data_IF_570999083035
#
_entry.id   IF_570999083035
#
_cell.length_a   1.000
_cell.length_b   1.000
_cell.length_c   1.000
_cell.angle_alpha   90.00
_cell.angle_beta   90.00
_cell.angle_gamma   90.00
#
_symmetry.space_group_name_H-M   'P 1'
#
loop_
_entity.id
_entity.type
_entity.pdbx_description
1 polymer ?
#
# COMPACT_ATOMS: atom_id res chain seq x y z
N UNK A 1 12.98 37.86 -50.20
CA UNK A 1 14.78 37.62 -50.36
C UNK A 1 15.60 38.85 -49.63
N UNK A 2 15.85 39.11 -48.56
CA UNK A 2 16.95 40.08 -47.81
C UNK A 2 18.21 39.89 -48.47
N UNK A 3 18.21 41.24 -49.52
CA UNK A 3 18.94 41.69 -50.46
C UNK A 3 20.42 42.18 -49.66
N UNK A 4 21.62 41.29 -49.22
CA UNK A 4 23.03 40.93 -49.10
C UNK A 4 23.42 42.26 -49.19
N UNK A 5 23.75 42.54 -50.53
CA UNK A 5 24.26 43.72 -51.28
C UNK A 5 24.03 45.11 -50.74
N UNK A 6 23.83 45.16 -49.68
CA UNK A 6 23.27 46.57 -49.41
C UNK A 6 24.29 47.13 -48.19
N UNK A 7 24.83 45.76 -47.66
CA UNK A 7 26.05 45.60 -46.28
C UNK A 7 27.35 46.13 -46.64
N UNK A 8 27.73 47.48 -45.68
CA UNK A 8 29.69 47.56 -45.83
C UNK A 8 30.02 46.35 -45.52
N UNK A 9 31.65 46.25 -46.08
CA UNK A 9 32.24 44.88 -45.34
C UNK A 9 32.39 44.88 -43.88
N UNK A 10 32.82 46.02 -43.57
CA UNK A 10 32.21 46.01 -41.77
C UNK A 10 31.32 45.54 -41.01
N UNK A 11 30.06 45.51 -42.27
CA UNK A 11 28.67 45.34 -41.38
C UNK A 11 28.60 43.46 -41.62
N UNK A 12 29.11 42.97 -42.49
CA UNK A 12 29.36 42.03 -42.97
C UNK A 12 30.04 41.34 -41.74
N UNK A 13 30.88 41.64 -41.55
CA UNK A 13 32.08 41.13 -40.09
C UNK A 13 31.29 41.21 -39.10
N UNK A 14 30.49 41.92 -38.96
CA UNK A 14 29.49 42.23 -37.43
C UNK A 14 28.41 41.18 -37.65
N UNK A 15 28.04 41.14 -38.20
CA UNK A 15 26.78 40.57 -38.76
C UNK A 15 27.04 38.60 -38.79
N UNK A 16 28.66 38.38 -39.43
CA UNK A 16 28.64 36.99 -39.16
C UNK A 16 29.27 36.62 -37.55
N UNK A 17 30.12 37.93 -36.36
CA UNK A 17 30.25 37.60 -35.72
C UNK A 17 29.00 37.46 -34.53
N UNK A 18 28.53 37.87 -34.43
CA UNK A 18 26.70 38.04 -34.06
C UNK A 18 26.45 36.74 -34.24
N UNK A 19 26.18 36.47 -35.33
CA UNK A 19 25.93 34.60 -35.79
C UNK A 19 26.54 34.01 -35.26
N UNK A 20 27.64 33.95 -35.22
CA UNK A 20 28.77 32.64 -34.98
C UNK A 20 28.15 32.91 -33.64
N UNK A 21 28.48 33.79 -32.47
CA UNK A 21 27.72 34.17 -30.97
C UNK A 21 26.56 33.61 -30.73
N UNK A 22 25.77 33.61 -31.23
CA UNK A 22 24.27 33.03 -30.92
C UNK A 22 24.42 32.01 -31.63
N UNK A 23 24.76 31.35 -33.15
CA UNK A 23 24.48 30.08 -33.47
C UNK A 23 25.39 28.52 -32.10
N UNK A 24 26.36 29.49 -31.47
CA UNK A 24 27.41 28.60 -30.46
C UNK A 24 26.84 28.76 -29.43
N UNK A 25 26.05 29.64 -29.02
CA UNK A 25 25.41 29.61 -27.58
C UNK A 25 24.11 29.37 -27.09
N UNK A 26 23.18 29.24 -28.88
CA UNK A 26 22.33 28.25 -28.40
C UNK A 26 22.67 26.26 -28.89
N UNK A 27 23.57 26.59 -29.68
CA UNK A 27 24.24 24.99 -29.26
C UNK A 27 24.35 24.65 -28.38
N UNK A 28 24.99 25.16 -27.58
CA UNK A 28 25.27 24.54 -26.30
C UNK A 28 23.93 24.82 -25.25
N UNK A 29 23.17 26.13 -25.27
CA UNK A 29 22.05 25.80 -24.82
C UNK A 29 20.58 25.01 -24.92
N UNK A 30 21.13 24.44 -25.82
CA UNK A 30 20.39 22.90 -26.28
C UNK A 30 20.91 21.76 -25.74
N UNK A 31 22.20 22.07 -25.76
CA UNK A 31 22.72 20.87 -25.40
C UNK A 31 22.81 20.26 -23.74
N UNK A 32 23.32 21.75 -23.08
CA UNK A 32 22.85 21.88 -21.79
C UNK A 32 21.24 21.49 -20.96
N UNK A 33 20.46 22.25 -21.83
CA UNK A 33 18.80 21.74 -21.44
C UNK A 33 18.79 20.13 -21.80
N UNK A 34 18.79 19.14 -22.73
CA UNK A 34 19.07 18.08 -23.26
C UNK A 34 20.10 17.51 -22.03
N UNK A 35 20.55 17.95 -21.44
CA UNK A 35 22.33 17.24 -20.51
C UNK A 35 21.34 17.49 -19.05
N UNK A 36 20.67 18.71 -18.73
CA UNK A 36 20.00 18.99 -17.48
C UNK A 36 18.76 17.62 -17.37
N UNK A 37 18.09 17.72 -18.44
CA UNK A 37 16.13 16.97 -18.38
C UNK A 37 17.14 15.13 -18.22
N UNK A 38 18.16 15.05 -18.71
CA UNK A 38 18.40 14.10 -18.28
C UNK A 38 19.11 13.27 -17.11
N UNK A 39 19.57 14.14 -16.35
CA UNK A 39 20.05 13.75 -15.10
C UNK A 39 18.81 14.28 -14.21
N UNK A 40 18.19 14.83 -14.62
CA UNK A 40 17.02 15.00 -13.15
C UNK A 40 16.13 13.91 -13.76
N UNK A 41 15.73 13.20 -15.07
CA UNK A 41 14.70 12.00 -15.00
C UNK A 41 15.78 11.07 -14.50
N UNK A 42 17.02 11.07 -14.87
CA UNK A 42 17.83 9.91 -14.08
C UNK A 42 17.76 9.52 -13.00
N UNK A 43 17.93 10.90 -11.77
CA UNK A 43 18.33 11.10 -10.62
C UNK A 43 16.08 10.88 -10.06
N UNK A 44 15.18 10.92 -10.50
CA UNK A 44 14.17 10.79 -10.14
C UNK A 44 13.70 9.05 -10.30
N UNK A 45 13.80 8.52 -11.70
CA UNK A 45 14.16 7.16 -11.78
C UNK A 45 14.62 6.07 -10.73
N UNK A 46 16.18 6.82 -10.66
CA UNK A 46 17.01 5.26 -10.03
C UNK A 46 17.50 5.92 -8.42
N UNK A 47 17.41 7.02 -8.00
CA UNK A 47 17.15 7.43 -6.46
C UNK A 47 15.76 7.97 -5.95
N UNK A 48 14.98 8.88 -6.70
CA UNK A 48 13.98 9.51 -5.82
C UNK A 48 12.77 8.60 -5.86
N UNK A 49 12.44 7.84 -7.22
CA UNK A 49 11.50 6.82 -7.03
C UNK A 49 11.23 6.14 -6.52
N UNK A 50 12.65 5.19 -6.45
CA UNK A 50 12.95 3.95 -5.57
C UNK A 50 12.61 4.19 -4.08
N UNK A 51 13.60 5.04 -3.87
CA UNK A 51 13.84 5.73 -2.07
C UNK A 51 12.71 5.88 -1.64
N UNK A 52 11.46 6.64 -2.26
CA UNK A 52 10.04 7.52 -2.01
C UNK A 52 9.42 5.79 -1.76
N UNK A 53 9.36 4.96 -2.66
CA UNK A 53 8.72 3.88 -2.77
C UNK A 53 9.07 2.68 -1.79
N UNK A 54 10.47 2.65 -1.51
CA UNK A 54 11.08 2.24 -0.34
C UNK A 54 10.06 2.60 1.12
N UNK A 55 10.41 3.72 1.32
CA UNK A 55 9.81 4.20 2.56
C UNK A 55 8.37 4.00 2.79
N UNK A 56 7.71 4.13 1.73
CA UNK A 56 6.46 3.86 1.97
C UNK A 56 6.31 2.23 1.97
N UNK A 57 6.92 1.23 1.58
CA UNK A 57 6.96 0.08 1.97
C UNK A 57 7.12 -0.38 3.07
N UNK A 58 8.42 0.29 3.47
CA UNK A 58 8.90 -0.09 5.00
C UNK A 58 7.87 0.73 6.10
N UNK A 59 7.19 1.57 5.81
CA UNK A 59 6.37 1.77 7.13
C UNK A 59 5.26 0.83 6.69
N UNK A 60 4.49 0.01 5.74
CA UNK A 60 3.33 -0.42 5.65
C UNK A 60 3.98 -1.84 6.23
N UNK A 61 5.45 -2.02 5.64
CA UNK A 61 5.66 -3.69 6.07
C UNK A 61 5.89 -3.92 8.05
N UNK A 62 6.39 -2.82 8.65
CA UNK A 62 6.32 -2.48 9.78
C UNK A 62 5.11 -2.63 11.11
N UNK A 63 4.15 -2.18 10.10
CA UNK A 63 2.63 -1.57 10.80
C UNK A 63 1.97 -3.00 10.36
N UNK A 64 2.51 -3.69 9.69
CA UNK A 64 1.53 -4.88 9.33
C UNK A 64 2.27 -6.01 10.05
N UNK A 65 3.76 -5.91 10.28
CA UNK A 65 4.03 -7.48 10.96
C UNK A 65 4.29 -7.39 12.50
N UNK A 66 4.10 -5.89 13.39
CA UNK A 66 3.33 -5.57 14.59
C UNK A 66 2.07 -5.83 15.07
N UNK A 67 1.18 -5.81 14.07
CA UNK A 67 -0.05 -6.03 14.04
C UNK A 67 -0.76 -7.65 14.11
N UNK A 68 0.66 -8.28 12.69
CA UNK A 68 0.26 -9.67 12.89
C UNK A 68 1.37 -10.43 14.16
N UNK A 69 1.98 -9.90 14.69
CA UNK A 69 2.52 -10.33 16.01
C UNK A 69 1.68 -9.89 16.94
N UNK A 70 1.17 -8.69 16.91
CA UNK A 70 0.12 -8.75 18.45
C UNK A 70 -1.28 -9.41 18.26
N UNK A 71 -1.84 -9.95 17.29
CA UNK A 71 -2.92 -10.83 16.87
C UNK A 71 -2.20 -12.21 17.03
N UNK A 72 -1.27 -12.46 16.78
CA UNK A 72 -0.47 -13.88 17.28
C UNK A 72 -0.37 -13.74 18.82
N UNK A 73 0.26 -12.86 19.41
CA UNK A 73 0.04 -13.36 21.12
C UNK A 73 -1.10 -13.04 21.26
N UNK A 74 -2.09 -12.19 21.05
CA UNK A 74 -3.51 -12.24 21.58
C UNK A 74 -4.01 -13.76 21.89
N UNK A 75 -4.15 -14.11 19.94
CA UNK A 75 -4.99 -15.38 20.13
C UNK A 75 -4.18 -16.88 20.54
N UNK A 76 -2.51 -16.71 21.10
CA UNK A 76 -1.79 -17.19 21.81
C UNK A 76 -1.77 -17.19 23.15
N UNK A 77 -2.61 -16.11 23.90
CA UNK A 77 -2.37 -15.99 25.40
C UNK A 77 -3.48 -16.75 26.08
N UNK A 78 -2.07 -17.01 27.11
CA UNK A 78 -3.14 -18.40 28.35
C UNK A 78 -3.89 -17.84 29.38
N UNK A 79 -4.32 -16.38 29.19
CA UNK A 79 -5.21 -15.75 30.28
C UNK A 79 -6.26 -15.41 29.37
N UNK A 80 -6.49 -15.29 28.37
CA UNK A 80 -7.53 -15.14 27.37
C UNK A 80 -8.23 -16.59 26.94
N UNK A 81 -7.08 -17.46 27.11
CA UNK A 81 -7.23 -19.39 26.61
C UNK A 81 -8.16 -19.61 28.38
N UNK A 82 -7.95 -19.21 29.24
CA UNK A 82 -8.23 -19.38 31.10
C UNK A 82 -9.72 -19.18 30.83
N UNK A 83 -10.43 -17.94 30.40
CA UNK A 83 -11.54 -18.05 30.26
C UNK A 83 -12.54 -18.22 29.40
N UNK A 84 -12.17 -19.08 28.33
CA UNK A 84 -12.68 -19.62 27.71
C UNK A 84 -13.41 -21.45 28.14
N UNK A 85 -14.49 -20.98 28.83
CA UNK A 85 -15.17 -21.94 29.62
C UNK A 85 -16.58 -21.46 29.18
N UNK A 86 -17.65 -22.85 29.82
CA UNK A 86 -19.17 -22.76 29.56
C UNK A 86 -19.98 -21.65 30.27
N UNK A 87 -19.28 -21.61 31.72
CA UNK A 87 -19.75 -21.24 33.10
C UNK A 87 -19.49 -20.22 33.24
N UNK A 88 -18.89 -19.00 32.55
CA UNK A 88 -17.87 -17.31 32.39
C UNK A 88 -19.27 -16.40 33.09
N UNK A 89 -18.31 -16.13 34.71
CA UNK A 89 -18.62 -14.84 35.05
C UNK A 89 -18.80 -13.40 34.76
N UNK A 90 -19.00 -12.79 35.08
CA UNK A 90 -19.08 -11.12 34.98
C UNK A 90 -17.68 -10.28 35.05
N UNK A 91 -16.80 -11.40 35.53
CA UNK A 91 -15.14 -11.06 36.19
C UNK A 91 -14.34 -11.67 34.60
N UNK A 92 -14.80 -12.26 34.21
CA UNK A 92 -14.19 -13.37 33.75
C UNK A 92 -14.16 -12.42 31.58
N UNK A 93 -15.41 -11.93 31.76
CA UNK A 93 -15.78 -10.98 30.61
C UNK A 93 -14.97 -9.49 30.72
N UNK A 94 -15.35 -9.24 32.15
CA UNK A 94 -14.50 -7.83 32.47
C UNK A 94 -12.85 -7.95 32.14
N UNK A 95 -12.42 -8.47 32.33
CA UNK A 95 -10.87 -9.24 32.08
C UNK A 95 -10.46 -9.55 30.95
N UNK A 96 -11.38 -10.33 30.11
CA UNK A 96 -11.33 -10.28 28.69
C UNK A 96 -11.22 -8.91 27.81
N UNK A 97 -12.27 -8.12 28.44
CA UNK A 97 -12.40 -7.13 27.69
C UNK A 97 -11.11 -5.50 28.15
N UNK A 98 -11.03 -6.19 29.01
CA UNK A 98 -10.04 -5.05 29.53
C UNK A 98 -8.36 -5.26 28.67
N UNK A 99 -8.48 -6.59 28.55
CA UNK A 99 -6.74 -7.08 27.65
C UNK A 99 -7.09 -6.82 26.28
N UNK A 100 -8.47 -6.49 25.91
CA UNK A 100 -8.68 -6.09 24.59
C UNK A 100 -8.63 -4.86 24.47
N UNK A 101 -9.01 -3.92 25.63
CA UNK A 101 -8.94 -2.49 25.24
C UNK A 101 -7.09 -1.99 25.61
N UNK A 102 -6.85 -3.03 26.28
CA UNK A 102 -5.34 -2.83 26.61
C UNK A 102 -4.33 -2.75 25.11
N UNK A 103 -4.83 -3.78 24.31
CA UNK A 103 -4.04 -4.42 23.37
C UNK A 103 -4.45 -2.93 21.81
N UNK A 104 -5.93 -2.91 22.08
CA UNK A 104 -6.21 -1.78 21.04
C UNK A 104 -5.63 -0.26 21.28
N UNK A 105 -5.34 0.27 22.55
CA UNK A 105 -4.64 1.15 23.01
C UNK A 105 -3.43 1.29 22.47
N UNK A 106 -2.36 0.06 22.92
CA UNK A 106 -1.33 -0.04 22.80
C UNK A 106 -0.55 0.39 21.37
N UNK A 107 -1.67 -0.47 20.82
CA UNK A 107 -1.27 -0.36 18.87
C UNK A 107 -1.64 0.35 18.25
N UNK A 108 -2.82 1.33 18.57
CA UNK A 108 -3.63 2.21 18.12
C UNK A 108 -4.50 1.90 17.20
N UNK A 109 -5.30 0.90 17.94
CA UNK A 109 -6.22 -0.22 16.65
C UNK A 109 -7.51 0.79 16.76
N UNK A 110 -8.35 0.30 15.79
CA UNK A 110 -9.67 0.48 16.01
C UNK A 110 -10.57 -0.82 16.32
N UNK A 111 -10.32 -1.94 16.32
CA UNK A 111 -10.71 -3.11 17.01
C UNK A 111 -9.75 -3.96 17.50
N UNK A 112 -10.28 -4.58 18.12
CA UNK A 112 -9.36 -5.71 18.56
C UNK A 112 -10.47 -6.54 19.65
N UNK A 113 -10.22 -8.06 19.22
CA UNK A 113 -10.95 -9.37 19.01
C UNK A 113 -10.62 -10.50 19.32
N UNK A 114 -11.43 -11.22 20.02
CA UNK A 114 -10.94 -13.32 19.98
C UNK A 114 -12.23 -13.54 19.86
N UNK A 115 -11.69 -14.93 19.95
CA UNK A 115 -13.01 -16.09 19.30
C UNK A 115 -12.82 -17.19 20.04
N UNK A 116 -13.11 -18.10 20.52
CA UNK A 116 -13.06 -19.71 20.75
C UNK A 116 -13.25 -20.22 19.70
N UNK A 117 -12.51 -20.81 19.32
CA UNK A 117 -12.88 -21.58 18.07
C UNK A 117 -13.57 -23.04 18.60
N UNK A 118 -13.20 -23.60 19.82
CA UNK A 118 -14.06 -24.37 19.93
C UNK A 118 -15.61 -24.56 20.14
N UNK A 119 -16.04 -23.40 20.77
CA UNK A 119 -17.66 -22.99 20.98
C UNK A 119 -18.00 -22.22 19.86
N UNK A 120 -17.29 -20.91 19.05
CA UNK A 120 -17.06 -20.25 18.48
C UNK A 120 -17.56 -18.77 19.27
N UNK A 121 -17.39 -18.77 20.48
CA UNK A 121 -18.10 -17.88 21.18
C UNK A 121 -16.63 -16.59 20.96
N UNK A 122 -17.50 -15.16 21.12
CA UNK A 122 -16.96 -14.09 19.93
C UNK A 122 -16.68 -12.82 20.55
N UNK A 123 -15.72 -12.49 21.43
CA UNK A 123 -15.98 -11.02 22.21
C UNK A 123 -15.06 -9.98 21.17
N UNK A 124 -15.28 -8.63 21.58
CA UNK A 124 -14.78 -7.48 21.08
C UNK A 124 -14.41 -6.70 22.27
N UNK A 125 -13.70 -5.47 22.01
CA UNK A 125 -13.50 -4.32 23.20
C UNK A 125 -14.65 -3.98 23.78
N UNK A 126 -16.12 -3.83 23.62
CA UNK A 126 -17.13 -4.04 23.92
C UNK A 126 -18.06 -4.94 24.68
N UNK A 127 -17.22 -5.83 24.61
CA UNK A 127 -18.56 -7.13 25.21
C UNK A 127 -18.48 -8.48 24.49
N UNK A 128 -19.19 -9.42 25.37
CA UNK A 128 -19.44 -11.02 24.46
C UNK A 128 -20.41 -10.16 22.91
N UNK A 129 -19.75 -10.28 22.06
CA UNK A 129 -21.06 -9.90 20.80
C UNK A 129 -22.25 -11.21 20.66
N UNK A 130 -21.52 -12.50 20.15
CA UNK A 130 -22.56 -13.48 20.17
C UNK A 130 -21.11 -14.40 19.65
N UNK A 131 -22.09 -15.92 20.05
CA UNK A 131 -21.54 -17.43 19.51
C UNK A 131 -21.68 -17.51 18.15
N UNK A 132 -20.43 -17.59 17.01
CA UNK A 132 -20.24 -17.26 15.71
C UNK A 132 -20.67 -19.24 15.52
N UNK A 133 -21.67 -19.08 13.89
CA UNK A 133 -21.89 -20.13 13.67
C UNK A 133 -21.60 -20.59 12.05
N UNK A 134 -21.36 -22.04 11.83
CA UNK A 134 -21.26 -22.41 10.33
C UNK A 134 -21.64 -21.56 9.11
N UNK A 135 -23.01 -21.25 8.96
CA UNK A 135 -24.08 -21.05 8.29
C UNK A 135 -23.64 -19.67 8.08
N UNK A 136 -23.55 -18.71 8.91
CA UNK A 136 -23.18 -17.44 8.40
C UNK A 136 -21.82 -16.39 8.73
N UNK A 137 -20.83 -17.46 9.30
CA UNK A 137 -19.53 -17.10 9.39
C UNK A 137 -18.69 -18.32 9.33
N UNK A 138 -18.49 -17.77 7.79
CA UNK A 138 -17.91 -18.83 6.82
C UNK A 138 -16.35 -18.10 6.86
N UNK A 139 -16.41 -17.13 7.13
CA UNK A 139 -14.56 -16.78 7.62
C UNK A 139 -13.71 -17.02 8.51
N UNK A 140 -14.76 -17.09 9.36
CA UNK A 140 -14.33 -17.86 10.77
C UNK A 140 -14.02 -19.61 10.73
N UNK A 141 -15.04 -20.33 9.89
CA UNK A 141 -15.26 -21.66 10.03
C UNK A 141 -14.79 -22.26 8.51
N UNK A 142 -14.53 -21.61 7.36
CA UNK A 142 -14.25 -22.06 5.96
C UNK A 142 -12.56 -21.93 5.85
N UNK A 143 -12.07 -21.03 6.90
CA UNK A 143 -10.24 -20.64 6.84
C UNK A 143 -9.81 -21.73 6.69
N UNK A 144 -8.95 -21.80 5.46
CA UNK A 144 -7.77 -22.82 5.38
C UNK A 144 -7.40 -23.46 6.75
N UNK A 145 -7.26 -25.04 7.09
CA UNK A 145 -6.75 -25.01 8.19
C UNK A 145 -5.34 -25.49 8.12
N UNK A 146 -4.23 -24.31 7.14
CA UNK A 146 -3.12 -24.42 7.25
C UNK A 146 -2.60 -22.77 7.36
N UNK A 147 -3.57 -22.23 6.90
CA UNK A 147 -2.98 -20.28 6.96
C UNK A 147 -3.41 -19.80 8.37
N UNK A 148 -2.33 -19.84 9.12
CA UNK A 148 -2.32 -18.92 10.45
C UNK A 148 -2.79 -17.67 10.42
N UNK A 149 -2.17 -16.54 9.84
CA UNK A 149 -2.84 -15.47 9.24
C UNK A 149 -3.59 -14.94 8.03
N UNK A 150 -4.46 -13.89 8.30
CA UNK A 150 -4.92 -13.34 7.44
C UNK A 150 -5.32 -12.26 7.31
N UNK A 151 -4.56 -11.13 6.22
CA UNK A 151 -4.96 -9.94 5.99
C UNK A 151 -6.04 -9.40 4.85
N UNK A 152 -6.97 -8.16 5.24
CA UNK A 152 -7.73 -7.95 4.77
C UNK A 152 -7.99 -6.64 4.26
N UNK A 153 -8.17 -5.80 3.16
CA UNK A 153 -8.51 -4.76 3.08
C UNK A 153 -9.91 -4.24 2.96
N UNK A 154 -11.04 -3.59 3.97
CA UNK A 154 -12.18 -3.64 3.81
C UNK A 154 -12.43 -1.63 4.00
N UNK A 155 -13.25 -1.58 2.95
CA UNK A 155 -14.10 0.14 2.96
C UNK A 155 -15.43 -0.15 3.47
N UNK A 156 -15.58 0.80 4.75
CA UNK A 156 -16.99 0.64 5.48
C UNK A 156 -17.57 1.77 4.36
N UNK A 157 -18.89 1.35 4.89
CA UNK A 157 -20.01 2.46 3.93
C UNK A 157 -20.01 4.52 4.37
N UNK A 158 -19.27 4.26 4.97
CA UNK A 158 -19.04 5.71 5.24
C UNK A 158 -17.74 6.35 5.08
N UNK A 159 -17.04 5.40 4.06
CA UNK A 159 -15.70 5.45 3.48
C UNK A 159 -14.46 5.14 3.76
N UNK A 160 -14.94 4.75 4.94
CA UNK A 160 -13.49 4.47 6.27
C UNK A 160 -12.64 3.17 5.79
N UNK A 161 -11.41 3.61 5.57
CA UNK A 161 -10.44 1.96 4.80
C UNK A 161 -9.95 1.21 6.25
N UNK A 162 -9.95 -0.12 6.34
CA UNK A 162 -9.56 -0.63 7.62
C UNK A 162 -9.22 -1.55 7.08
N UNK A 163 -7.61 -2.39 7.65
CA UNK A 163 -6.64 -3.50 7.34
C UNK A 163 -7.19 -3.85 8.87
N UNK A 164 -7.50 -5.33 8.56
CA UNK A 164 -7.50 -6.69 9.27
C UNK A 164 -6.35 -7.31 8.69
N UNK A 165 -6.34 -7.83 10.59
CA UNK A 165 -5.46 -8.95 10.49
C UNK A 165 -5.53 -9.76 11.68
N UNK A 166 -5.85 -11.33 11.44
CA UNK A 166 -6.72 -12.37 11.99
C UNK A 166 -5.65 -13.00 12.04
N UNK A 167 -5.47 -13.61 13.12
CA UNK A 167 -4.31 -15.29 13.47
C UNK A 167 -5.23 -15.96 13.81
N UNK A 168 -5.18 -17.46 13.70
CA UNK A 168 -5.88 -18.45 14.21
C UNK A 168 -4.68 -19.51 14.62
N UNK A 169 -5.10 -19.88 15.95
CA UNK A 169 -4.27 -21.37 16.22
C UNK A 169 -4.25 -22.54 15.39
N UNK A 170 -3.38 -23.19 14.31
CA UNK A 170 -4.07 -24.42 13.35
C UNK A 170 -4.37 -25.68 15.03
N UNK A 171 -4.03 -25.43 16.00
CA UNK A 171 -4.09 -26.98 16.91
C UNK A 171 -4.05 -26.27 18.54
N UNK A 172 -5.27 -25.33 18.00
CA UNK A 172 -5.33 -24.50 19.44
C UNK A 172 -6.86 -23.76 19.54
N UNK A 173 -7.39 -23.52 20.32
CA UNK A 173 -8.78 -22.87 20.77
C UNK A 173 -8.71 -21.77 19.95
N UNK A 174 -7.88 -20.64 20.26
CA UNK A 174 -7.66 -18.97 19.92
C UNK A 174 -7.28 -18.83 18.70
N UNK A 175 -8.38 -17.81 18.39
CA UNK A 175 -8.02 -16.68 17.33
C UNK A 175 -8.46 -15.11 17.54
N UNK A 176 -7.63 -14.36 17.24
CA UNK A 176 -7.70 -13.11 17.10
C UNK A 176 -7.72 -12.11 15.73
N UNK A 177 -9.08 -10.97 16.08
CA UNK A 177 -9.04 -10.14 15.13
C UNK A 177 -8.60 -8.58 15.16
N UNK A 178 -7.38 -7.92 14.58
CA UNK A 178 -7.12 -6.71 15.35
C UNK A 178 -7.88 -5.81 13.85
N UNK A 179 -8.15 -4.49 13.82
CA UNK A 179 -8.39 -3.93 12.87
C UNK A 179 -7.62 -2.19 12.97
N UNK A 180 -7.08 -1.96 11.91
CA UNK A 180 -6.43 -0.79 12.17
C UNK A 180 -6.81 0.54 10.93
N UNK A 181 -6.97 1.87 11.03
CA UNK A 181 -7.73 2.51 9.75
C UNK A 181 -6.31 2.92 9.21
N UNK A 182 -6.57 2.84 8.05
CA UNK A 182 -5.50 2.85 6.86
C UNK A 182 -5.54 4.75 6.73
N UNK A 183 -7.02 5.29 7.10
CA UNK A 183 -6.83 6.81 6.68
C UNK A 183 -5.68 7.15 7.49
N UNK A 184 -4.49 7.06 8.04
CA UNK A 184 -3.59 7.69 8.31
C UNK A 184 -2.68 7.48 6.88
N UNK A 185 -2.45 6.14 6.54
CA UNK A 185 -1.58 5.12 5.38
C UNK A 185 -1.73 6.29 3.92
N UNK A 186 -3.67 6.39 3.81
CA UNK A 186 -3.90 6.88 2.99
C UNK A 186 -3.26 8.09 2.26
N UNK A 187 -3.76 8.94 3.87
CA UNK A 187 -3.03 10.23 3.62
C UNK A 187 -1.68 10.65 3.53
N UNK A 188 -0.49 9.69 4.44
CA UNK A 188 0.74 9.37 4.02
C UNK A 188 0.73 9.08 2.90
N UNK A 189 0.19 8.12 1.85
CA UNK A 189 0.26 7.48 0.77
C UNK A 189 0.15 9.05 -0.69
N UNK A 190 -1.14 9.55 -0.22
CA UNK A 190 -1.63 10.93 -0.90
C UNK A 190 -0.33 12.13 -0.27
N UNK A 191 0.34 12.31 0.42
CA UNK A 191 1.20 13.49 0.52
C UNK A 191 2.32 13.33 -0.42
N UNK A 192 2.59 11.69 -0.94
CA UNK A 192 3.75 11.71 -1.96
C UNK A 192 2.78 12.29 -2.94
N UNK A 193 2.44 13.05 -3.53
CA UNK A 193 2.21 14.13 -5.19
C UNK A 193 3.45 13.52 -5.77
N UNK A 194 3.77 12.73 -6.42
CA UNK A 194 4.24 12.18 -7.61
C UNK A 194 4.40 13.37 -9.21
N UNK A 195 4.88 14.42 -8.72
CA UNK A 195 4.47 15.90 -9.82
C UNK A 195 2.84 16.23 -9.35
N UNK A 196 2.63 16.58 -10.21
CA UNK A 196 1.23 17.06 -10.20
C UNK A 196 0.06 16.27 -10.24
N UNK A 197 0.35 14.61 -10.79
CA UNK A 197 -0.66 13.44 -11.13
C UNK A 197 -0.58 12.19 -10.59
N UNK A 198 0.70 12.08 -9.90
CA UNK A 198 1.13 10.88 -9.76
C UNK A 198 -0.26 10.61 -8.28
N UNK A 199 0.21 9.23 -7.77
CA UNK A 199 -0.49 8.50 -6.60
C UNK A 199 -0.19 7.04 -6.35
N UNK A 200 -0.34 6.86 -5.71
CA UNK A 200 0.09 4.92 -5.05
C UNK A 200 -1.23 4.60 -4.61
N UNK A 201 -0.94 3.38 -4.58
CA UNK A 201 -1.95 2.34 -4.47
C UNK A 201 -1.63 1.21 -4.24
N UNK A 202 -2.77 -0.05 -3.63
CA UNK A 202 -1.70 -1.39 -2.71
C UNK A 202 -2.76 -2.33 -3.81
N UNK A 203 -1.89 -3.49 -4.15
CA UNK A 203 -2.02 -4.88 -4.86
C UNK A 203 -1.88 -5.66 -4.23
N UNK A 204 -2.46 -7.26 -4.37
CA UNK A 204 -2.02 -7.89 -3.73
C UNK A 204 -1.29 -8.56 -4.73
N UNK A 205 -0.80 -10.26 -4.88
CA UNK A 205 0.36 -10.58 -5.10
C UNK A 205 -0.24 -11.17 -6.42
N UNK A 206 -1.61 -11.03 -6.49
CA UNK A 206 -2.09 -11.67 -7.75
C UNK A 206 -2.25 -10.13 -8.82
N UNK A 207 -2.33 -8.90 -8.18
CA UNK A 207 -2.35 -8.05 -8.56
C UNK A 207 -4.16 -7.46 -8.57
N UNK A 208 -4.97 -7.94 -7.55
CA UNK A 208 -6.02 -7.58 -7.23
C UNK A 208 -6.09 -6.20 -6.14
N UNK A 209 -6.17 -5.11 -6.69
CA UNK A 209 -6.48 -3.44 -5.98
C UNK A 209 -6.85 -3.78 -4.65
N UNK A 210 -6.51 -3.59 -4.16
CA UNK A 210 -6.80 -3.67 -2.42
C UNK A 210 -7.02 -2.02 -1.95
N UNK A 211 -6.54 -1.44 -2.73
CA UNK A 211 -6.58 0.18 -2.06
C UNK A 211 -6.17 1.33 -3.13
N UNK A 212 -7.37 1.99 -3.20
CA UNK A 212 -7.30 2.94 -4.58
C UNK A 212 -7.74 3.97 -4.19
N UNK A 213 -7.25 5.29 -4.43
CA UNK A 213 -8.22 7.08 -4.10
C UNK A 213 -9.54 6.87 -5.15
N UNK A 214 -9.35 5.59 -6.04
CA UNK A 214 -11.10 5.55 -6.86
C UNK A 214 -11.76 4.98 -6.32
N UNK A 215 -12.74 4.28 -5.61
CA UNK A 215 -13.24 3.63 -4.92
C UNK A 215 -14.44 2.82 -6.37
N UNK A 216 -14.16 3.12 -7.61
CA UNK A 216 -14.61 2.58 -8.20
C UNK A 216 -13.18 1.08 -8.67
N UNK A 217 -12.46 1.66 -8.76
CA UNK A 217 -11.42 0.68 -8.87
C UNK A 217 -11.21 -0.40 -7.43
N UNK A 218 -11.31 0.13 -6.71
CA UNK A 218 -10.65 -0.62 -5.14
C UNK A 218 -11.37 -2.01 -5.24
N UNK A 219 -11.34 -3.37 -5.04
CA UNK A 219 -11.65 -3.92 -4.94
C UNK A 219 -12.68 -4.91 -6.37
N UNK A 220 -12.60 -4.37 -7.39
CA UNK A 220 -13.37 -4.67 -8.69
C UNK A 220 -12.16 -4.73 -9.73
N UNK A 221 -10.76 -4.46 -9.64
CA UNK A 221 -10.24 -4.21 -10.74
C UNK A 221 -8.58 -4.75 -10.45
N UNK A 222 -7.82 -5.29 -11.89
CA UNK A 222 -6.92 -5.74 -11.36
C UNK A 222 -5.54 -5.04 -12.41
N UNK A 223 -4.33 -5.13 -11.88
CA UNK A 223 -3.09 -4.47 -12.66
C UNK A 223 -3.38 -4.97 -13.90
N UNK A 224 -3.81 -6.19 -14.51
CA UNK A 224 -4.02 -6.44 -15.40
C UNK A 224 -4.86 -5.74 -16.66
N UNK A 225 -6.01 -5.21 -16.11
CA UNK A 225 -6.92 -4.76 -16.95
C UNK A 225 -6.98 -3.26 -16.91
N UNK A 226 -6.11 -2.67 -15.70
CA UNK A 226 -5.67 -1.18 -16.12
C UNK A 226 -4.75 -1.18 -17.11
N UNK A 227 -3.71 -1.95 -16.84
CA UNK A 227 -2.48 -1.60 -17.52
C UNK A 227 -1.88 -3.06 -18.65
N UNK A 228 -2.87 -4.13 -18.99
CA UNK A 228 -2.43 -5.20 -19.55
C UNK A 228 -1.81 -6.19 -19.07
N UNK A 229 -1.90 -7.29 -19.07
CA UNK A 229 -1.34 -8.52 -18.89
C UNK A 229 0.45 -8.66 -18.39
N UNK A 230 1.30 -7.84 -19.60
CA UNK A 230 2.58 -8.32 -19.28
C UNK A 230 3.19 -7.04 -18.68
N UNK A 231 2.18 -5.84 -18.70
CA UNK A 231 2.82 -5.08 -17.77
C UNK A 231 2.85 -5.75 -16.08
N UNK A 232 1.45 -5.83 -16.20
CA UNK A 232 0.97 -6.84 -14.50
C UNK A 232 2.23 -7.55 -14.08
N UNK A 233 2.36 -8.97 -15.34
CA UNK A 233 3.41 -9.50 -14.41
C UNK A 233 4.73 -9.20 -14.38
N UNK A 234 5.31 -8.02 -14.88
CA UNK A 234 6.20 -6.97 -14.78
C UNK A 234 6.26 -6.71 -13.49
N UNK A 235 5.61 -5.85 -13.24
CA UNK A 235 5.36 -5.05 -11.99
C UNK A 235 4.94 -6.05 -10.76
N UNK A 236 4.49 -7.19 -10.99
CA UNK A 236 4.58 -7.79 -9.75
C UNK A 236 5.53 -9.21 -9.84
N UNK A 237 6.76 -9.14 -10.11
CA UNK A 237 7.83 -9.48 -9.49
C UNK A 237 8.18 -8.84 -8.01
N UNK A 238 8.38 -9.90 -7.27
CA UNK A 238 8.75 -9.63 -5.94
C UNK A 238 10.39 -8.75 -4.82
N UNK A 239 10.62 -8.01 -6.22
CA UNK A 239 11.79 -7.44 -6.03
C UNK A 239 11.29 -6.12 -5.35
N UNK A 240 12.60 -5.64 -4.71
CA UNK A 240 12.44 -3.66 -4.30
C UNK A 240 11.76 -2.99 -4.90
N UNK A 241 12.04 -2.88 -6.31
CA UNK A 241 11.87 -2.23 -7.01
C UNK A 241 11.71 -2.76 -8.48
N UNK A 242 10.44 -2.42 -9.18
CA UNK A 242 9.78 -2.76 -10.60
C UNK A 242 9.54 -1.37 -10.88
N UNK A 243 9.85 -1.12 -12.23
CA UNK A 243 9.65 0.00 -13.70
C UNK A 243 8.76 -0.57 -14.66
N UNK A 244 7.94 0.29 -14.93
CA UNK A 244 7.37 0.29 -16.34
C UNK A 244 6.93 1.51 -16.61
N UNK A 245 7.20 1.64 -18.00
CA UNK A 245 6.64 2.49 -18.92
C UNK A 245 5.39 2.33 -19.31
N UNK A 246 4.28 3.06 -19.72
CA UNK A 246 2.96 2.80 -20.27
C UNK A 246 2.64 3.89 -20.82
N UNK A 247 1.91 3.77 -22.14
CA UNK A 247 1.27 4.84 -22.55
C UNK A 247 -0.44 4.91 -22.14
N UNK A 248 -1.20 5.73 -22.05
CA UNK A 248 -1.92 5.84 -21.89
C UNK A 248 -3.29 6.94 -22.75
N UNK A 249 -4.10 6.39 -23.33
CA UNK A 249 -4.66 7.80 -23.87
C UNK A 249 -3.55 8.50 -24.93
N UNK A 250 -2.93 8.40 -25.24
CA UNK A 250 -1.52 9.20 -25.68
C UNK A 250 -0.82 10.06 -24.66
N UNK A 251 -0.88 9.40 -23.88
CA UNK A 251 0.42 10.09 -22.65
C UNK A 251 1.19 8.78 -21.74
N UNK A 252 2.39 9.28 -21.92
CA UNK A 252 3.34 8.18 -21.12
C UNK A 252 3.07 8.95 -19.83
N UNK A 253 3.17 7.28 -19.04
CA UNK A 253 3.13 7.56 -17.51
C UNK A 253 4.26 6.26 -16.89
N UNK A 254 4.83 6.33 -16.12
CA UNK A 254 5.36 5.68 -15.50
C UNK A 254 4.51 4.93 -14.03
N UNK A 255 4.71 3.56 -14.39
CA UNK A 255 4.08 2.84 -12.87
C UNK A 255 5.61 2.10 -12.57
N UNK A 256 5.04 2.12 -10.92
CA UNK A 256 6.54 1.74 -10.47
C UNK A 256 5.76 0.81 -8.92
N UNK A 257 6.77 -0.23 -8.91
CA UNK A 257 6.06 -1.33 -7.53
C UNK A 257 7.31 -1.84 -6.66
N UNK A 258 6.68 -1.92 -5.40
CA UNK A 258 7.73 -2.20 -4.24
C UNK A 258 7.03 -3.56 -3.62
N UNK A 259 7.90 -4.65 -3.63
CA UNK A 259 6.84 -5.81 -2.86
C UNK A 259 7.10 -5.77 -1.42
N UNK A 260 5.87 -5.56 -0.60
CA UNK A 260 5.71 -5.58 0.83
C UNK A 260 5.84 -7.25 1.69
N UNK A 261 6.95 -7.55 1.90
CA UNK A 261 7.16 -8.61 2.03
C UNK A 261 6.39 -9.23 3.68
N UNK A 262 5.52 -9.01 4.62
CA UNK A 262 4.43 -9.15 5.70
C UNK A 262 3.04 -9.21 5.46
N UNK A 263 2.78 -8.50 3.93
CA UNK A 263 1.43 -8.77 3.37
C UNK A 263 1.48 -10.16 2.97
N UNK A 264 2.76 -10.92 2.83
CA UNK A 264 2.62 -12.13 1.73
C UNK A 264 1.48 -13.47 2.56
N UNK A 265 0.84 -13.71 1.85
CA UNK A 265 -0.24 -15.00 2.25
C UNK A 265 -1.44 -14.92 2.49
N UNK A 266 -2.10 -13.90 2.08
CA UNK A 266 -3.22 -13.26 1.79
C UNK A 266 -3.77 -12.53 1.07
N UNK A 267 -2.97 -11.33 0.62
CA UNK A 267 -3.01 -10.43 0.07
C UNK A 267 -1.63 -10.97 -0.57
#
# INVERSE_FOLDING_TARGET
MMKFTAFTIKQKLILAMVLAVLASTLLVGMISQQQARQIVEQRLLRVELPATLQQIRNTIDKEVALMQSAAEQLATSRFIAAHYHDQRTADDEAAIVAQLNDVKQQYHLLDASVADRSTGDYWNQNGFLRRLTPQQDGWFYQSPKVVRRKLSVFQEDNGEVKLFVNYQQLHGKGMAGLSKSMDEMVRFINQFKLEQTGFVFLVDAKGHVQLHRDGTVMGKRDLSDLYGQSTAQALLQKNDFNLRQVDRDGQAILLATSYIPAMTGTL
#
